data_IF_294612485128
#
_entry.id   IF_294612485128
#
_cell.length_a   1.000
_cell.length_b   1.000
_cell.length_c   1.000
_cell.angle_alpha   90.00
_cell.angle_beta   90.00
_cell.angle_gamma   90.00
#
_symmetry.space_group_name_H-M   'P 1'
#
loop_
_entity.id
_entity.type
_entity.pdbx_description
1 polymer ?
#
# COMPACT_ATOMS: atom_id res chain seq x y z
N UNK A 1 -11.40 37.25 22.77
CA UNK A 1 -11.00 36.93 21.49
C UNK A 1 -12.01 36.05 20.61
N UNK A 2 -12.89 37.18 19.27
CA UNK A 2 -14.16 36.28 18.82
C UNK A 2 -13.52 36.20 17.63
N UNK A 3 -13.69 35.05 16.49
CA UNK A 3 -14.78 33.97 16.98
C UNK A 3 -14.05 32.72 17.38
N UNK A 4 -15.16 32.04 18.00
CA UNK A 4 -14.13 30.54 18.36
C UNK A 4 -13.48 29.66 17.36
N UNK A 5 -12.62 29.22 17.87
CA UNK A 5 -12.25 28.33 16.94
C UNK A 5 -12.34 27.32 17.11
N UNK A 6 -12.06 25.66 16.76
CA UNK A 6 -11.91 24.38 17.02
C UNK A 6 -10.27 24.48 16.97
N UNK A 7 -9.86 23.27 17.89
CA UNK A 7 -8.00 23.14 17.23
C UNK A 7 -7.50 22.23 16.09
N UNK A 8 -7.20 22.52 15.44
CA UNK A 8 -6.75 21.84 14.31
C UNK A 8 -6.59 20.02 14.18
N UNK A 9 -5.99 19.95 15.43
CA UNK A 9 -6.74 18.25 14.84
C UNK A 9 -8.50 17.76 15.63
N UNK A 10 -8.64 19.01 16.34
CA UNK A 10 -10.27 18.46 16.64
C UNK A 10 -11.05 18.48 14.83
N UNK A 11 -10.77 19.61 13.95
CA UNK A 11 -11.16 19.65 12.29
C UNK A 11 -10.88 18.37 11.92
N UNK A 12 -9.47 18.07 11.88
CA UNK A 12 -9.43 16.68 11.34
C UNK A 12 -9.70 16.11 12.02
N UNK A 13 -10.24 15.38 12.57
CA UNK A 13 -10.48 14.07 13.18
C UNK A 13 -12.14 14.45 13.25
N UNK A 14 -12.80 15.22 12.85
CA UNK A 14 -14.12 15.62 13.16
C UNK A 14 -14.70 15.42 11.39
N UNK A 15 -13.60 16.12 10.64
CA UNK A 15 -13.75 15.37 8.96
C UNK A 15 -13.29 13.92 8.72
N UNK A 16 -12.67 13.61 9.62
CA UNK A 16 -12.51 12.07 9.75
C UNK A 16 -13.73 10.83 9.53
N UNK A 17 -14.24 11.72 10.37
CA UNK A 17 -15.17 10.76 10.65
C UNK A 17 -16.60 10.49 9.69
N UNK A 18 -16.94 11.38 8.37
CA UNK A 18 -17.52 11.31 7.43
C UNK A 18 -16.87 11.29 5.78
N UNK A 19 -15.76 10.86 6.16
CA UNK A 19 -14.59 10.58 5.06
C UNK A 19 -15.13 8.97 4.72
N UNK A 20 -14.55 9.10 2.98
CA UNK A 20 -14.20 7.60 2.78
C UNK A 20 -12.89 6.96 3.07
N UNK A 21 -12.32 5.71 3.40
CA UNK A 21 -11.41 4.91 3.55
C UNK A 21 -10.17 6.09 2.43
N UNK A 22 -10.09 6.58 1.35
CA UNK A 22 -9.34 7.28 0.67
C UNK A 22 -9.16 8.71 0.56
N UNK A 23 -10.18 9.77 1.29
CA UNK A 23 -10.57 10.47 2.23
C UNK A 23 -9.49 10.64 3.19
N UNK A 24 -10.00 9.76 4.29
CA UNK A 24 -9.24 9.60 5.08
C UNK A 24 -7.96 9.36 5.40
N UNK A 25 -7.51 8.57 4.72
CA UNK A 25 -5.82 8.59 4.12
C UNK A 25 -5.04 9.72 3.63
N UNK A 26 -6.07 10.42 2.64
CA UNK A 26 -5.57 11.69 2.05
C UNK A 26 -5.66 13.12 2.61
N UNK A 27 -6.83 12.86 3.74
CA UNK A 27 -6.77 14.46 4.91
C UNK A 27 -5.58 13.84 6.09
N UNK A 28 -5.59 12.31 6.53
CA UNK A 28 -3.94 12.27 7.44
C UNK A 28 -2.60 12.82 6.74
N UNK A 29 -2.72 12.73 5.63
CA UNK A 29 -1.50 13.02 5.10
C UNK A 29 -0.95 14.41 4.99
N UNK A 30 -2.01 15.39 4.10
CA UNK A 30 -2.41 16.44 4.13
C UNK A 30 -1.89 17.12 5.53
N UNK A 31 -2.84 16.69 6.72
CA UNK A 31 -2.93 17.64 7.90
C UNK A 31 -1.44 17.53 8.45
N UNK A 32 -0.64 16.51 8.44
CA UNK A 32 0.59 15.77 8.60
C UNK A 32 1.42 16.68 7.50
N UNK A 33 1.55 16.80 6.67
CA UNK A 33 2.40 17.43 5.75
C UNK A 33 2.81 18.97 5.95
N UNK A 34 1.11 19.77 6.13
CA UNK A 34 0.90 20.81 6.48
C UNK A 34 2.02 21.44 7.77
N UNK A 35 2.81 20.51 8.59
CA UNK A 35 3.28 20.79 9.63
C UNK A 35 2.97 21.69 10.56
N UNK A 36 1.13 21.61 10.75
CA UNK A 36 0.48 22.22 11.45
C UNK A 36 0.10 21.44 12.88
N UNK A 37 0.41 20.21 12.88
CA UNK A 37 0.21 19.06 13.71
C UNK A 37 1.45 18.03 13.76
N UNK A 38 1.24 17.14 14.52
CA UNK A 38 1.85 16.01 14.77
C UNK A 38 1.31 14.45 14.59
N UNK A 39 1.85 13.94 14.63
CA UNK A 39 1.23 12.41 14.46
C UNK A 39 0.57 11.61 16.14
N UNK A 40 1.17 12.64 17.26
CA UNK A 40 1.12 12.37 18.55
C UNK A 40 -0.21 13.02 18.97
N UNK A 41 -0.06 14.65 18.28
CA UNK A 41 -1.40 14.82 18.67
C UNK A 41 -2.94 14.34 17.95
N UNK A 42 -2.76 14.35 16.39
CA UNK A 42 -3.72 13.64 15.98
C UNK A 42 -4.15 12.21 16.52
N UNK A 43 -3.09 11.19 17.25
CA UNK A 43 -3.62 9.97 17.51
C UNK A 43 -4.65 10.40 18.96
N UNK A 44 -3.89 11.60 19.62
CA UNK A 44 -4.05 11.78 20.78
C UNK A 44 -5.79 12.34 21.00
N UNK A 45 -6.16 13.18 19.71
CA UNK A 45 -7.39 13.58 19.23
C UNK A 45 -8.52 12.53 18.83
N UNK A 46 -7.53 11.43 18.00
CA UNK A 46 -8.25 10.71 17.65
C UNK A 46 -8.53 9.08 18.51
N UNK A 47 -8.17 9.40 19.36
CA UNK A 47 -7.94 8.47 21.00
C UNK A 47 -9.35 8.68 21.90
N UNK A 48 -10.01 10.18 22.15
CA UNK A 48 -10.26 11.06 22.75
C UNK A 48 -11.60 11.09 22.08
N UNK A 49 -12.17 10.75 20.69
CA UNK A 49 -13.28 10.27 20.09
C UNK A 49 -13.93 8.57 20.82
N UNK A 50 -15.28 8.90 21.34
CA UNK A 50 -15.50 7.81 21.65
C UNK A 50 -16.19 6.57 20.69
N UNK A 51 -16.82 7.48 19.55
CA UNK A 51 -16.88 7.13 17.88
C UNK A 51 -16.05 7.36 17.14
N UNK A 52 -15.60 6.84 16.52
CA UNK A 52 -14.62 7.09 15.27
C UNK A 52 -14.70 6.33 14.06
N UNK A 53 -15.31 6.30 12.94
CA UNK A 53 -15.58 5.71 11.74
C UNK A 53 -13.75 5.26 10.96
N UNK A 54 -13.31 4.31 10.91
CA UNK A 54 -12.45 3.81 10.33
C UNK A 54 -11.18 4.12 11.28
N UNK A 55 -11.44 3.65 12.54
CA UNK A 55 -10.45 4.26 13.61
C UNK A 55 -9.37 3.35 13.64
N UNK A 56 -9.15 1.93 13.07
CA UNK A 56 -8.37 1.15 12.82
C UNK A 56 -7.72 1.79 11.33
N UNK A 57 -7.98 1.94 10.26
CA UNK A 57 -7.00 2.75 9.42
C UNK A 57 -6.52 3.99 9.92
N UNK A 58 -7.35 4.96 10.71
CA UNK A 58 -6.62 6.22 11.13
C UNK A 58 -5.26 5.62 11.58
N UNK A 59 -5.53 4.81 12.97
CA UNK A 59 -4.44 4.27 13.95
C UNK A 59 -2.92 3.66 13.12
N UNK A 60 -3.49 2.80 12.17
CA UNK A 60 -2.62 2.50 11.13
C UNK A 60 -1.73 3.52 10.22
N UNK A 61 -2.68 4.09 9.76
CA UNK A 61 -1.74 5.66 9.31
C UNK A 61 -0.64 6.40 9.93
N UNK A 62 -1.60 6.53 11.01
CA UNK A 62 -0.72 7.64 12.18
C UNK A 62 0.70 6.98 12.84
N UNK A 63 0.37 5.44 12.20
CA UNK A 63 1.65 3.90 12.96
C UNK A 63 2.52 4.48 12.00
N UNK A 64 2.40 3.98 10.61
CA UNK A 64 3.01 4.33 9.65
C UNK A 64 3.90 5.65 9.12
N UNK A 65 3.06 6.67 9.34
CA UNK A 65 3.71 8.08 9.46
C UNK A 65 4.76 8.21 11.01
N UNK A 66 4.79 7.57 11.90
CA UNK A 66 5.85 7.50 12.98
C UNK A 66 7.07 6.81 12.98
N UNK A 67 6.53 5.77 12.54
CA UNK A 67 7.35 4.29 12.86
C UNK A 67 8.91 4.14 11.58
N UNK A 68 8.78 4.77 10.41
CA UNK A 68 9.30 4.51 9.63
C UNK A 68 9.99 3.27 9.01
N UNK A 69 9.81 1.78 9.86
CA UNK A 69 10.01 0.87 9.94
C UNK A 69 9.11 -0.14 9.73
N UNK A 70 8.68 -0.97 9.03
CA UNK A 70 8.03 -1.87 8.27
C UNK A 70 6.40 -1.51 8.49
N UNK A 71 6.01 -1.06 7.02
CA UNK A 71 5.02 -0.09 6.88
C UNK A 71 3.89 -0.97 7.42
N UNK A 72 2.81 -0.32 8.01
CA UNK A 72 1.31 -1.05 8.11
C UNK A 72 0.77 -1.92 7.00
N UNK A 73 1.21 -1.32 5.44
CA UNK A 73 0.21 -1.15 4.31
C UNK A 73 1.25 -2.11 3.63
N UNK A 74 2.36 -2.90 4.21
CA UNK A 74 3.09 -3.65 4.05
C UNK A 74 2.82 -5.03 4.71
N UNK A 75 2.23 -4.97 5.71
CA UNK A 75 1.91 -6.24 6.70
C UNK A 75 0.45 -6.66 6.17
N UNK A 76 -0.55 -5.41 5.75
CA UNK A 76 -1.84 -5.42 5.15
C UNK A 76 -1.46 -6.48 3.55
N UNK A 77 -0.64 -5.85 3.09
CA UNK A 77 -0.71 -6.80 1.31
C UNK A 77 -0.01 -8.06 2.04
N UNK A 78 0.27 -8.23 2.59
CA UNK A 78 0.82 -10.09 3.19
C UNK A 78 -0.01 -10.46 3.87
N UNK A 79 -0.72 -10.13 4.23
CA UNK A 79 -1.68 -10.97 5.02
C UNK A 79 -2.68 -10.54 4.48
N UNK A 80 -3.26 -9.75 3.75
CA UNK A 80 -4.72 -9.88 3.29
C UNK A 80 -4.75 -10.12 1.69
N UNK A 81 -3.86 -9.85 0.83
CA UNK A 81 -3.55 -9.81 -0.79
C UNK A 81 -2.91 -10.88 -0.77
N UNK A 82 -1.51 -11.73 -0.40
CA UNK A 82 -0.97 -12.64 -0.68
C UNK A 82 -1.46 -14.34 0.57
N UNK A 83 -1.51 -13.78 1.74
CA UNK A 83 -1.39 -15.02 2.67
C UNK A 83 -2.89 -15.93 2.67
N UNK A 84 -4.03 -15.00 2.61
CA UNK A 84 -5.25 -15.28 2.40
C UNK A 84 -5.87 -15.79 1.26
N UNK A 85 -4.76 -15.27 0.07
CA UNK A 85 -5.35 -16.04 -1.35
C UNK A 85 -4.40 -16.88 -1.78
N UNK A 86 -3.38 -17.72 -0.94
CA UNK A 86 -2.61 -18.64 -0.96
C UNK A 86 -1.61 -18.43 -2.74
N UNK A 87 -1.13 -16.87 -2.48
CA UNK A 87 -0.30 -16.43 -3.57
C UNK A 87 1.18 -16.79 -2.65
N UNK A 88 2.31 -16.67 -3.83
CA UNK A 88 3.67 -16.57 -3.38
C UNK A 88 4.01 -15.20 -2.39
N UNK A 89 4.15 -15.27 -1.45
CA UNK A 89 4.83 -13.77 -0.47
C UNK A 89 5.63 -12.96 -1.03
N UNK A 90 6.76 -13.26 -2.39
CA UNK A 90 8.10 -12.96 -2.35
C UNK A 90 8.79 -12.45 -1.06
N UNK A 91 9.66 -11.48 -1.69
CA UNK A 91 10.67 -10.73 -0.85
C UNK A 91 10.19 -9.94 -0.34
N UNK A 92 10.84 -9.15 0.61
CA UNK A 92 10.48 -7.59 0.47
C UNK A 92 11.37 -6.84 0.59
N UNK A 93 11.60 -5.47 0.64
CA UNK A 93 12.31 -4.21 0.10
C UNK A 93 12.97 -5.27 -1.02
N UNK A 94 12.79 -5.96 -1.71
CA UNK A 94 13.61 -6.02 -3.11
C UNK A 94 14.59 -5.16 -3.91
N UNK A 95 14.96 -5.24 -4.25
CA UNK A 95 15.96 -4.52 -5.05
C UNK A 95 16.37 -4.71 -6.56
N UNK A 96 15.82 -4.13 -7.57
CA UNK A 96 16.24 -4.41 -8.69
C UNK A 96 17.23 -3.64 -9.23
N UNK A 97 18.18 -4.29 -9.47
CA UNK A 97 19.53 -3.63 -9.93
C UNK A 97 20.29 -3.85 -11.51
N UNK A 98 20.46 -3.05 -11.77
CA UNK A 98 21.20 -3.09 -13.43
C UNK A 98 22.49 -3.68 -13.21
N UNK A 99 23.21 -4.42 -13.87
CA UNK A 99 24.58 -4.46 -14.04
C UNK A 99 24.60 -3.44 -15.54
N UNK A 100 25.44 -2.74 -15.44
CA UNK A 100 25.92 -1.91 -16.60
C UNK A 100 27.29 -2.53 -17.66
N UNK A 101 27.31 -2.55 -18.42
CA UNK A 101 28.39 -3.36 -19.46
C UNK A 101 29.83 -3.58 -18.83
N UNK A 102 30.07 -2.65 -18.00
CA UNK A 102 31.51 -2.90 -17.32
C UNK A 102 31.04 -3.80 -16.20
N UNK A 103 29.97 -3.93 -15.15
CA UNK A 103 29.93 -4.84 -14.32
C UNK A 103 29.43 -3.88 -13.42
N UNK A 104 30.15 -2.50 -13.30
CA UNK A 104 29.47 -1.03 -12.52
C UNK A 104 27.78 -1.41 -12.01
N UNK A 105 27.01 -1.58 -10.93
CA UNK A 105 25.98 -1.48 -10.44
C UNK A 105 25.28 -0.06 -10.99
N UNK A 106 24.56 0.24 -12.13
CA UNK A 106 24.08 1.41 -12.57
C UNK A 106 22.41 1.33 -12.36
N UNK A 107 21.69 2.25 -11.41
CA UNK A 107 20.54 2.10 -11.35
C UNK A 107 20.09 1.23 -10.77
N UNK A 108 20.06 1.05 -9.21
CA UNK A 108 19.32 -0.01 -7.99
C UNK A 108 18.06 0.95 -7.42
N UNK A 109 17.08 0.43 -7.34
CA UNK A 109 15.79 0.40 -7.31
C UNK A 109 15.11 -0.47 -6.19
N UNK A 110 15.00 -0.27 -4.82
CA UNK A 110 14.38 -0.98 -4.11
C UNK A 110 12.72 -0.78 -4.33
N UNK A 111 11.67 -1.81 -4.32
CA UNK A 111 10.25 -1.76 -3.76
C UNK A 111 10.17 -2.74 -3.19
N UNK A 112 8.74 -2.49 -2.86
CA UNK A 112 8.35 -2.59 -1.24
C UNK A 112 8.51 -4.68 -1.23
N UNK A 113 7.74 -4.94 -2.39
CA UNK A 113 7.90 -6.49 -2.72
C UNK A 113 8.06 -6.99 -3.66
N UNK A 114 9.55 -8.14 -3.84
CA UNK A 114 9.61 -8.19 -5.13
C UNK A 114 9.18 -9.95 -6.00
N UNK A 115 9.41 -10.85 -7.09
CA UNK A 115 8.80 -11.84 -7.07
C UNK A 115 10.05 -12.55 -7.83
N UNK A 116 11.60 -12.76 -7.65
CA UNK A 116 12.22 -12.86 -8.72
C UNK A 116 11.80 -13.93 -9.54
N UNK A 117 11.20 -14.98 -9.02
CA UNK A 117 11.41 -16.25 -10.14
C UNK A 117 10.28 -15.61 -11.20
N UNK A 118 9.16 -14.50 -11.22
CA UNK A 118 8.75 -13.98 -11.78
C UNK A 118 8.90 -12.69 -12.59
N UNK A 119 9.94 -12.48 -12.38
CA UNK A 119 10.60 -11.06 -12.57
C UNK A 119 8.80 -10.07 -12.38
N UNK A 120 8.70 -10.22 -10.94
CA UNK A 120 6.96 -8.72 -10.59
C UNK A 120 7.63 -8.24 -9.33
N UNK A 121 7.60 -7.05 -9.98
CA UNK A 121 7.71 -6.36 -8.56
C UNK A 121 6.51 -5.65 -7.63
N UNK A 122 6.30 -5.41 -6.68
CA UNK A 122 5.03 -4.51 -6.30
C UNK A 122 5.62 -3.26 -5.64
N UNK A 123 4.89 -2.25 -5.27
CA UNK A 123 5.24 -1.17 -4.73
C UNK A 123 3.95 -0.39 -4.20
N UNK A 124 3.85 -0.29 -2.75
CA UNK A 124 2.96 -0.29 -1.68
C UNK A 124 2.90 1.68 -1.75
N UNK A 125 1.60 2.36 -2.03
CA UNK A 125 1.64 3.50 -2.03
C UNK A 125 0.79 3.75 -0.76
N UNK A 126 1.75 4.04 0.33
CA UNK A 126 1.40 4.76 1.45
C UNK A 126 0.81 6.11 1.67
N UNK A 127 -0.43 6.53 2.36
CA UNK A 127 -0.79 7.96 2.16
C UNK A 127 0.25 8.74 2.16
N UNK A 128 0.84 8.73 2.84
CA UNK A 128 1.77 9.69 2.82
C UNK A 128 2.81 10.19 1.78
N UNK A 129 2.96 9.51 1.26
CA UNK A 129 4.09 9.75 0.03
C UNK A 129 3.85 10.04 -1.23
N UNK A 130 2.44 10.57 -1.66
CA UNK A 130 2.04 11.43 -2.96
C UNK A 130 1.78 13.39 -2.87
N UNK A 131 2.95 13.66 -3.34
CA UNK A 131 2.81 15.06 -3.74
C UNK A 131 4.46 15.52 -4.35
N UNK A 132 4.64 16.00 -5.49
CA UNK A 132 5.68 16.68 -6.04
C UNK A 132 7.26 16.27 -6.51
N UNK A 133 8.32 16.02 -5.42
CA UNK A 133 9.08 15.74 -5.49
C UNK A 133 9.16 14.03 -6.53
N UNK A 134 8.32 13.41 -5.56
CA UNK A 134 8.19 11.97 -5.83
C UNK A 134 7.53 11.51 -7.30
N UNK A 135 6.69 12.35 -7.80
CA UNK A 135 6.20 11.74 -9.50
C UNK A 135 7.33 11.84 -10.17
N UNK A 136 8.31 12.43 -10.27
CA UNK A 136 9.79 12.16 -10.98
C UNK A 136 10.63 10.98 -10.70
N UNK A 137 10.84 10.75 -8.77
CA UNK A 137 11.04 9.28 -8.55
C UNK A 137 10.15 8.43 -8.94
N UNK A 138 8.87 8.84 -8.73
CA UNK A 138 8.30 7.40 -9.30
C UNK A 138 7.84 7.17 -10.75
N UNK A 139 8.12 8.15 -11.15
CA UNK A 139 8.40 7.49 -12.69
C UNK A 139 9.98 6.92 -13.52
N UNK A 140 11.06 7.41 -12.88
CA UNK A 140 12.41 6.42 -12.92
C UNK A 140 12.18 5.16 -12.38
N UNK A 141 11.69 5.17 -11.39
CA UNK A 141 11.26 3.70 -10.60
C UNK A 141 10.52 2.71 -11.75
N UNK A 142 9.42 2.89 -12.12
CA UNK A 142 8.80 2.65 -13.26
C UNK A 142 9.90 2.35 -14.22
N UNK A 143 10.59 2.98 -14.65
CA UNK A 143 11.33 3.63 -15.93
C UNK A 143 12.40 1.97 -16.04
N UNK A 144 13.31 1.98 -14.45
CA UNK A 144 13.73 0.84 -14.12
C UNK A 144 13.22 -0.31 -14.43
N UNK A 145 12.04 -0.67 -13.83
CA UNK A 145 11.38 -1.81 -13.32
C UNK A 145 11.21 -2.47 -15.09
N UNK A 146 11.09 -1.56 -15.83
CA UNK A 146 10.40 -1.66 -17.55
C UNK A 146 11.77 -2.17 -18.01
N UNK A 147 12.97 -0.93 -18.33
CA UNK A 147 13.95 -1.71 -18.61
C UNK A 147 14.55 -2.53 -18.26
N UNK A 148 14.54 -3.24 -17.19
CA UNK A 148 15.10 -4.56 -16.64
C UNK A 148 14.05 -5.60 -16.70
N UNK A 149 12.99 -5.60 -17.41
CA UNK A 149 11.86 -6.84 -17.75
C UNK A 149 10.97 -7.17 -16.68
N UNK A 150 11.15 -6.41 -15.65
CA UNK A 150 10.00 -6.68 -14.28
C UNK A 150 8.62 -5.90 -14.57
N UNK A 151 7.70 -6.67 -14.08
CA UNK A 151 6.24 -5.87 -13.98
C UNK A 151 6.06 -5.38 -12.56
N UNK A 152 5.49 -4.25 -12.68
CA UNK A 152 5.58 -3.04 -11.58
C UNK A 152 3.62 -3.43 -11.26
N UNK A 153 3.61 -3.58 -10.13
CA UNK A 153 2.53 -3.38 -9.82
C UNK A 153 2.48 -2.41 -8.65
N UNK A 154 1.41 -1.43 -8.66
CA UNK A 154 0.74 -0.50 -7.16
C UNK A 154 -0.06 -0.88 -7.03
N UNK A 155 0.08 -0.91 -5.42
CA UNK A 155 -1.60 -0.82 -4.59
C UNK A 155 -1.29 0.24 -3.33
N UNK A 156 -2.24 0.94 -2.79
CA UNK A 156 -2.63 1.23 -2.08
C UNK A 156 -3.58 0.62 -0.84
N UNK A 157 -4.34 1.81 0.16
CA UNK A 157 -4.85 1.27 1.05
C UNK A 157 -6.15 0.73 0.99
N UNK A 158 -6.81 1.18 -0.09
CA UNK A 158 -7.67 0.06 -0.34
C UNK A 158 -7.52 -1.02 -0.99
N UNK A 159 -6.56 -1.32 -1.95
CA UNK A 159 -6.05 -2.56 -2.25
C UNK A 159 -5.95 -3.65 -1.56
N UNK A 160 -5.30 -3.07 -0.44
CA UNK A 160 -4.84 -3.72 0.62
C UNK A 160 -5.85 -4.33 1.90
N UNK A 161 -7.25 -3.48 1.45
CA UNK A 161 -8.07 -3.82 2.95
C UNK A 161 -9.20 -4.10 2.19
N UNK A 162 -10.16 -3.17 1.43
CA UNK A 162 -11.60 -3.81 1.32
C UNK A 162 -11.58 -4.03 -0.04
N UNK A 163 -10.41 -3.48 -1.24
CA UNK A 163 -10.36 -4.13 -2.15
C UNK A 163 -9.27 -5.92 -2.34
N UNK A 164 -9.16 -6.17 -1.36
CA UNK A 164 -8.11 -7.40 -1.41
C UNK A 164 -7.88 -8.56 -1.97
N UNK A 165 -9.58 -8.95 -2.41
CA UNK A 165 -9.74 -9.65 -3.46
C UNK A 165 -9.20 -9.59 -4.92
N UNK A 166 -9.80 -8.53 -5.46
CA UNK A 166 -9.43 -7.91 -6.47
C UNK A 166 -7.89 -7.42 -6.72
N UNK A 167 -6.94 -7.10 -5.60
CA UNK A 167 -5.74 -6.83 -5.89
C UNK A 167 -5.04 -8.70 -5.71
N UNK A 168 -5.65 -9.41 -5.10
CA UNK A 168 -4.91 -10.39 -5.09
C UNK A 168 -5.20 -12.07 -6.40
N UNK A 169 -6.43 -11.07 -7.17
CA UNK A 169 -6.60 -11.20 -8.37
C UNK A 169 -5.66 -10.98 -9.63
N UNK A 170 -5.49 -9.52 -9.53
CA UNK A 170 -4.27 -9.25 -10.43
C UNK A 170 -3.35 -9.32 -10.18
N UNK A 171 -2.49 -9.69 -8.72
CA UNK A 171 -1.28 -9.87 -8.39
C UNK A 171 -1.12 -11.49 -8.96
N UNK A 172 -2.36 -12.61 -9.32
CA UNK A 172 -2.55 -13.61 -9.94
C UNK A 172 -1.96 -13.94 -11.18
N UNK A 173 -2.85 -12.34 -12.21
CA UNK A 173 -2.92 -12.76 -13.18
C UNK A 173 -1.46 -12.16 -13.74
N UNK A 174 -0.26 -11.50 -13.15
CA UNK A 174 0.65 -10.94 -13.11
C UNK A 174 1.95 -12.34 -13.17
N UNK A 175 1.60 -12.77 -12.29
CA UNK A 175 2.52 -13.87 -11.81
C UNK A 175 2.34 -14.77 -12.61
N UNK A 176 1.24 -15.35 -13.33
CA UNK A 176 0.70 -16.01 -13.90
C UNK A 176 1.19 -16.15 -15.52
N UNK A 177 1.37 -14.85 -15.93
CA UNK A 177 1.74 -13.97 -17.41
C UNK A 177 3.59 -14.58 -17.25
N UNK A 178 4.05 -14.11 -16.29
CA UNK A 178 5.31 -14.87 -15.90
C UNK A 178 5.73 -16.32 -15.16
N UNK A 179 4.94 -17.20 -15.42
CA UNK A 179 4.90 -18.90 -15.56
C UNK A 179 4.46 -19.16 -13.91
N UNK A 180 3.97 -18.77 -13.38
CA UNK A 180 3.39 -19.29 -11.60
C UNK A 180 1.88 -20.15 -12.36
N UNK A 181 2.01 -21.05 -11.82
CA UNK A 181 1.14 -22.21 -12.09
C UNK A 181 0.31 -22.78 -10.46
N UNK A 182 0.55 -22.09 -9.61
CA UNK A 182 -0.58 -22.26 -8.47
C UNK A 182 -1.41 -21.36 -8.94
N UNK A 183 -2.69 -21.56 -7.64
CA UNK A 183 -3.86 -21.36 -7.60
C UNK A 183 -4.44 -20.67 -6.36
N UNK A 184 -5.32 -19.58 -6.53
CA UNK A 184 -5.69 -18.93 -5.67
C UNK A 184 -6.82 -19.34 -4.97
N UNK A 185 -6.64 -18.91 -3.50
CA UNK A 185 -7.80 -19.37 -2.68
C UNK A 185 -8.47 -18.85 -2.36
N UNK A 186 -9.98 -18.94 -2.37
CA UNK A 186 -11.00 -18.24 -1.69
C UNK A 186 -10.54 -17.95 0.29
N UNK A 187 -10.46 -16.10 0.21
CA UNK A 187 -10.37 -16.07 2.02
C UNK A 187 -11.50 -16.18 2.84
N UNK A 188 -12.49 -16.48 2.21
CA UNK A 188 -13.74 -16.44 3.27
C UNK A 188 -15.12 -16.81 2.20
N UNK A 189 -16.12 -16.68 2.76
CA UNK A 189 -17.64 -16.58 2.37
C UNK A 189 -17.83 -15.65 1.11
N UNK A 190 -17.67 -14.59 1.65
CA UNK A 190 -17.56 -13.41 0.63
C UNK A 190 -16.42 -12.75 -0.71
N UNK A 191 -15.56 -14.43 -0.59
CA UNK A 191 -14.55 -13.82 -1.04
C UNK A 191 -14.81 -13.78 -2.48
N UNK A 192 -14.56 -12.58 -3.46
CA UNK A 192 -14.59 -12.32 -4.84
C UNK A 192 -13.92 -13.41 -5.73
N UNK A 193 -12.54 -13.71 -5.29
CA UNK A 193 -11.52 -14.16 -6.19
C UNK A 193 -12.26 -15.72 -6.81
N UNK A 194 -13.01 -15.89 -7.98
CA UNK A 194 -13.00 -16.87 -8.47
C UNK A 194 -12.35 -17.86 -8.53
N UNK A 195 -13.20 -19.39 -8.39
CA UNK A 195 -13.13 -21.01 -8.28
C UNK A 195 -12.75 -21.04 -9.82
N UNK A 196 -11.94 -21.21 -10.42
CA UNK A 196 -11.95 -21.53 -11.43
C UNK A 196 -12.22 -23.18 -10.96
N UNK A 197 -13.19 -23.11 -11.57
CA UNK A 197 -13.60 -25.04 -11.93
C UNK A 197 -12.63 -25.40 -12.87
N UNK A 198 -12.29 -26.80 -12.14
CA UNK A 198 -11.43 -27.91 -12.87
C UNK A 198 -11.98 -28.43 -13.97
N UNK A 199 -12.19 -28.06 -14.96
CA UNK A 199 -12.62 -28.77 -16.09
C UNK A 199 -11.92 -29.73 -16.13
N UNK A 200 -12.51 -30.81 -15.70
CA UNK A 200 -11.95 -32.60 -16.38
C UNK A 200 -12.22 -32.77 -17.38
N UNK A 201 -11.42 -33.11 -18.39
CA UNK A 201 -11.45 -33.61 -19.25
C UNK A 201 -11.00 -34.74 -18.92
#
# INVERSE_FOLDING_TARGET
LWPWRTAYETTVVDLLADGSPDAVTTLLATALRGRKTTVARLRAEAERRQRLRHRGLVRDVLTEAADGVESPLERRFVNNVLRRHGLPLGIGQWLVAALGDVGEVRDQRRFDRGFPDYRVVVELDGALYHQGATLAADRHKSNVAARHGWLLLRFGWLDCTSAACASASEVAVALRSRGWSGRLRQCGPTCTVERRRSTAS
#
